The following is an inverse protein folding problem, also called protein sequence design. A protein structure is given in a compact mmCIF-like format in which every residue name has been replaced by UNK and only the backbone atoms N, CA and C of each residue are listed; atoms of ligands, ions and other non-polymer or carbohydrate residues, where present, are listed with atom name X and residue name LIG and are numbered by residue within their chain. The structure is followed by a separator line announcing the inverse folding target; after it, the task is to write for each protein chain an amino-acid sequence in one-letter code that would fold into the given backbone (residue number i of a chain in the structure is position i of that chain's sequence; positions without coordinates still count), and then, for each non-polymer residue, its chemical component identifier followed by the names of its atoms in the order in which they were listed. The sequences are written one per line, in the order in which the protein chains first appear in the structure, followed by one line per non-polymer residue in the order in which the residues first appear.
data_IF_815713897547
#
_entry.id   IF_815713897547
#
_cell.length_a   1.000
_cell.length_b   1.000
_cell.length_c   1.000
_cell.angle_alpha   90.00
_cell.angle_beta   90.00
_cell.angle_gamma   90.00
#
_symmetry.space_group_name_H-M   'P 1'
#
loop_
_entity.id
_entity.type
_entity.pdbx_description
1 polymer ?
#
# COMPACT_ATOMS: atom_id res chain seq x y z
N UNK A 1 14.55 2.69 2.30
CA UNK A 1 13.52 3.41 2.44
C UNK A 1 12.53 3.53 0.85
N UNK A 2 11.85 2.65 1.13
CA UNK A 2 11.35 2.23 -0.37
C UNK A 2 9.65 2.99 -0.28
N UNK A 3 9.61 3.17 -1.69
CA UNK A 3 7.76 3.61 -1.74
C UNK A 3 7.12 3.23 -0.89
N UNK A 4 7.05 1.71 -1.28
CA UNK A 4 6.32 0.92 -0.66
C UNK A 4 6.18 1.32 1.10
N UNK A 5 7.14 1.25 1.79
CA UNK A 5 7.33 1.51 3.56
C UNK A 5 6.78 2.83 3.58
N UNK A 6 7.13 4.32 2.48
CA UNK A 6 6.08 5.08 3.20
C UNK A 6 4.90 5.04 2.94
N UNK A 7 3.85 4.38 1.55
CA UNK A 7 2.47 4.04 1.97
C UNK A 7 2.03 3.16 3.03
N UNK A 8 2.71 2.15 3.76
CA UNK A 8 2.34 1.52 4.72
C UNK A 8 2.48 2.28 5.72
N UNK A 9 3.61 3.36 5.86
CA UNK A 9 3.49 4.62 7.09
C UNK A 9 2.89 5.16 7.03
N UNK A 10 1.84 5.85 6.07
CA UNK A 10 1.06 6.65 5.50
C UNK A 10 -0.09 5.88 6.10
N UNK A 11 -0.40 5.24 5.41
CA UNK A 11 -1.73 4.23 5.87
C UNK A 11 -2.30 3.90 7.30
N UNK A 12 -1.18 3.29 7.63
CA UNK A 12 -1.09 3.01 9.22
C UNK A 12 -1.67 4.67 10.09
N UNK A 13 -0.83 5.58 9.95
CA UNK A 13 -0.98 7.07 10.77
C UNK A 13 -2.55 7.56 10.25
N UNK A 14 -2.52 7.23 8.58
CA UNK A 14 -4.09 7.78 8.19
C UNK A 14 -5.80 6.75 9.03
N UNK A 15 -4.83 5.50 9.77
CA UNK A 15 -5.80 4.63 10.13
C UNK A 15 -6.79 3.95 9.14
N UNK A 16 -5.89 3.61 7.61
CA UNK A 16 -6.75 2.73 6.89
C UNK A 16 -6.44 1.17 6.72
N UNK A 17 -7.29 0.56 6.72
CA UNK A 17 -7.35 -0.79 6.08
C UNK A 17 -6.37 -0.89 4.81
N UNK A 18 -5.69 -2.04 4.60
CA UNK A 18 -5.14 -2.12 3.01
C UNK A 18 -6.56 -2.34 2.03
N UNK A 19 -7.69 -2.52 2.34
CA UNK A 19 -8.63 -2.80 1.56
C UNK A 19 -9.17 -1.73 1.16
N UNK A 20 -9.14 -0.42 2.66
CA UNK A 20 -9.91 1.19 1.89
C UNK A 20 -9.47 1.42 1.72
N UNK A 21 -7.88 1.88 1.96
CA UNK A 21 -6.96 1.91 0.83
C UNK A 21 -6.89 1.50 -0.91
N UNK A 22 -7.03 0.73 -0.67
CA UNK A 22 -6.99 -0.06 -2.48
C UNK A 22 -7.98 0.37 -3.21
N UNK A 23 -9.29 0.52 -2.52
CA UNK A 23 -10.71 0.81 -3.00
C UNK A 23 -10.45 2.26 -3.06
N UNK A 24 -10.36 2.83 -2.07
CA UNK A 24 -10.07 4.56 -2.34
C UNK A 24 -9.21 5.24 -3.67
N UNK A 25 -8.08 4.22 -3.82
CA UNK A 25 -6.93 4.42 -5.14
C UNK A 25 -7.63 3.57 -6.57
N UNK A 26 -8.90 3.12 -6.23
CA UNK A 26 -9.05 2.33 -7.69
C UNK A 26 -8.58 1.36 -7.81
N UNK A 27 -7.53 0.22 -7.00
CA UNK A 27 -6.86 -0.68 -7.19
C UNK A 27 -7.08 -1.96 -6.66
N UNK A 28 -6.55 -2.85 -6.95
CA UNK A 28 -6.75 -3.84 -6.44
C UNK A 28 -6.21 -3.69 -4.88
N UNK A 29 -6.89 -4.66 -3.52
CA UNK A 29 -5.46 -5.01 -2.55
C UNK A 29 -4.43 -5.60 -2.90
N UNK A 30 -4.84 -6.46 -3.60
CA UNK A 30 -3.28 -7.20 -3.89
C UNK A 30 -2.28 -6.29 -4.62
N UNK A 31 -2.79 -5.29 -4.96
CA UNK A 31 -1.80 -4.34 -6.03
C UNK A 31 -1.01 -3.22 -4.87
N UNK A 32 -1.76 -3.09 -3.63
CA UNK A 32 -1.61 -2.36 -2.66
C UNK A 32 -0.55 -2.95 -2.07
N UNK A 33 -0.94 -3.99 -1.34
CA UNK A 33 0.22 -5.91 -0.85
C UNK A 33 1.51 -5.49 -1.69
N UNK A 34 1.57 -5.83 -3.11
CA UNK A 34 2.82 -5.99 -3.56
C UNK A 34 3.25 -4.44 -3.89
N UNK A 35 2.77 -3.37 -3.53
CA UNK A 35 3.62 -1.97 -3.89
C UNK A 35 3.71 -1.69 -2.26
N UNK A 36 3.35 -2.29 -1.05
CA UNK A 36 4.17 -1.92 0.46
C UNK A 36 4.87 -3.27 0.84
N UNK A 37 5.11 -4.33 -0.14
CA UNK A 37 5.96 -5.38 0.17
C UNK A 37 7.30 -5.17 -0.83
N UNK A 38 7.42 -3.96 -1.85
CA UNK A 38 8.15 -4.11 -2.51
C UNK A 38 8.84 -5.01 -3.55
N UNK A 39 7.30 -5.89 -3.58
CA UNK A 39 7.65 -6.68 -4.45
C UNK A 39 7.73 -6.97 -6.28
N UNK A 40 7.94 -5.85 -6.28
CA UNK A 40 8.50 -5.07 -7.71
C UNK A 40 10.04 -5.15 -7.79
N UNK A 41 10.21 -6.56 -7.62
CA UNK A 41 11.62 -7.18 -8.01
C UNK A 41 11.96 -6.98 -9.90
N UNK A 42 13.00 -5.57 -9.79
CA UNK A 42 13.66 -5.66 -11.42
C UNK A 42 14.55 -6.63 -11.43
#
# INVERSE_FOLDING_TARGET
MSIGARIKRLRVSFNFSQPELACRLGISQTTLCNIESDKCKK
#
